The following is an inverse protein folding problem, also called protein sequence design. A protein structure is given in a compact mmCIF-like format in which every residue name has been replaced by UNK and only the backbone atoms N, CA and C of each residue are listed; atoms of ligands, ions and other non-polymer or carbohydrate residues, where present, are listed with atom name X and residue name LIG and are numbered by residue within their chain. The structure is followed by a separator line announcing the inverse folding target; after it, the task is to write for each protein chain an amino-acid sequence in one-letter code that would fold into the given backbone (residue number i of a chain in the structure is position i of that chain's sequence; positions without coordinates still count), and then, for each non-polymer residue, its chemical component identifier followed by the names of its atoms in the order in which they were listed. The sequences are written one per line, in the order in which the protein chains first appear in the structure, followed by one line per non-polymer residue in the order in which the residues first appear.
data_IF_989360949704
#
_entry.id   IF_989360949704
#
_cell.length_a   1.000
_cell.length_b   1.000
_cell.length_c   1.000
_cell.angle_alpha   90.00
_cell.angle_beta   90.00
_cell.angle_gamma   90.00
#
_symmetry.space_group_name_H-M   'P 1'
#
loop_
_entity.id
_entity.type
_entity.pdbx_description
1 polymer ?
#
# COMPACT_ATOMS: atom_id res chain seq x y z
N UNK A 1 -11.30 3.25 10.58
CA UNK A 1 -9.69 3.24 10.85
C UNK A 1 -9.13 3.52 12.41
N UNK A 2 -9.58 4.83 11.77
CA UNK A 2 -8.86 6.19 12.77
C UNK A 2 -10.27 6.58 14.04
N UNK A 3 -11.34 6.15 13.36
CA UNK A 3 -12.57 6.28 14.66
C UNK A 3 -12.13 5.11 15.87
N UNK A 4 -11.26 4.15 15.47
CA UNK A 4 -11.27 2.96 16.16
C UNK A 4 -9.81 3.52 17.04
N UNK A 5 -9.00 4.79 16.77
CA UNK A 5 -7.97 4.80 17.25
C UNK A 5 -6.47 4.31 16.96
N UNK A 6 -7.31 3.65 15.30
CA UNK A 6 -5.99 3.03 14.63
C UNK A 6 -5.62 4.00 13.38
N UNK A 7 -4.43 4.41 13.52
CA UNK A 7 -3.13 5.59 12.47
C UNK A 7 -2.93 4.53 11.40
N UNK A 8 -3.47 4.66 9.89
CA UNK A 8 -2.91 3.50 8.85
C UNK A 8 -1.87 3.99 8.46
N UNK A 9 -0.91 2.89 8.64
CA UNK A 9 0.79 2.86 7.98
C UNK A 9 0.88 2.82 6.69
N UNK A 10 0.96 1.69 6.07
CA UNK A 10 1.27 0.92 5.03
C UNK A 10 -0.42 0.76 4.00
N UNK A 11 -0.02 0.96 2.83
CA UNK A 11 -0.75 0.56 1.58
C UNK A 11 0.17 -0.33 1.25
N UNK A 12 0.19 -1.88 1.53
CA UNK A 12 1.02 -2.72 1.01
C UNK A 12 0.90 -3.55 0.38
N UNK A 13 1.74 -3.48 -1.44
CA UNK A 13 1.34 -4.16 -2.34
C UNK A 13 1.96 -5.90 -2.07
N UNK A 14 1.04 -6.63 -3.09
CA UNK A 14 0.80 -8.15 -2.63
C UNK A 14 2.07 -8.53 -2.62
N UNK A 15 3.15 -9.58 -1.48
CA UNK A 15 3.88 -9.84 -1.63
C UNK A 15 3.76 -11.07 -2.44
N UNK A 16 4.95 -11.38 -3.23
CA UNK A 16 4.74 -12.70 -4.23
C UNK A 16 5.11 -13.79 -3.45
N UNK A 17 4.06 -14.57 -3.21
CA UNK A 17 4.66 -15.56 -2.52
C UNK A 17 3.58 -16.92 -3.29
N UNK A 18 3.96 -18.34 -3.35
CA UNK A 18 3.49 -18.86 -3.85
C UNK A 18 1.80 -19.10 -4.05
N UNK A 19 1.14 -19.17 -5.29
CA UNK A 19 -0.36 -19.20 -4.81
C UNK A 19 -1.38 -17.86 -4.81
N UNK A 20 -0.75 -16.72 -4.83
CA UNK A 20 -1.52 -15.32 -4.60
C UNK A 20 -1.53 -14.27 -5.69
N UNK A 21 -0.79 -14.94 -7.08
CA UNK A 21 -0.58 -14.45 -8.25
C UNK A 21 -1.96 -13.72 -8.63
N UNK A 22 -3.07 -14.19 -8.28
CA UNK A 22 -4.44 -13.62 -8.91
C UNK A 22 -5.26 -12.51 -7.87
N UNK A 23 -3.93 -11.94 -6.73
CA UNK A 23 -4.62 -11.07 -5.90
C UNK A 23 -3.25 -10.02 -6.53
N UNK A 24 -2.70 -9.74 -7.45
CA UNK A 24 -1.99 -9.08 -7.78
C UNK A 24 -2.47 -7.85 -8.34
N UNK A 25 -2.24 -6.35 -8.02
CA UNK A 25 -2.53 -5.40 -8.38
C UNK A 25 -1.32 -4.80 -9.11
N UNK A 26 -1.51 -4.77 -10.09
CA UNK A 26 -0.68 -3.64 -10.88
C UNK A 26 0.03 -2.18 -10.83
N UNK A 27 1.35 -2.24 -10.45
CA UNK A 27 1.67 -0.72 -9.73
C UNK A 27 0.64 0.50 -10.59
N UNK A 28 0.40 0.81 -11.92
CA UNK A 28 -0.34 1.91 -12.04
C UNK A 28 -1.59 1.54 -11.35
N UNK A 29 -2.15 0.84 -11.12
CA UNK A 29 -3.67 0.77 -10.09
C UNK A 29 -3.94 1.13 -8.57
N UNK A 30 -2.23 0.40 -8.14
CA UNK A 30 -2.10 0.77 -7.32
C UNK A 30 -1.58 2.30 -6.66
N UNK A 31 -0.78 2.67 -7.78
CA UNK A 31 -0.85 4.24 -7.68
C UNK A 31 -2.33 5.23 -7.45
N UNK A 32 -3.30 4.84 -8.72
CA UNK A 32 -4.06 5.64 -9.20
C UNK A 32 -5.19 4.96 -7.46
N UNK A 33 -5.10 3.84 -7.17
CA UNK A 33 -6.17 3.77 -5.40
C UNK A 33 -5.45 4.44 -4.55
N UNK A 34 -4.11 4.59 -4.69
CA UNK A 34 -3.47 5.59 -3.22
C UNK A 34 -3.60 6.73 -3.79
N UNK A 35 -3.62 7.71 -4.58
CA UNK A 35 -4.33 9.11 -5.56
C UNK A 35 -5.95 9.47 -4.87
N UNK A 36 -6.67 8.00 -5.19
CA UNK A 36 -7.87 8.24 -4.73
C UNK A 36 -7.95 8.44 -3.45
N UNK A 37 -7.33 7.65 -2.33
CA UNK A 37 -6.92 8.07 -1.13
C UNK A 37 -6.79 9.55 -0.56
N UNK A 38 -5.90 10.09 -1.26
CA UNK A 38 -5.13 10.96 -0.71
C UNK A 38 -6.21 12.22 -1.01
N UNK A 39 -7.03 12.19 -2.32
CA UNK A 39 -8.41 13.05 -2.37
C UNK A 39 -9.86 12.80 -1.11
N UNK A 40 -9.57 11.91 -0.23
CA UNK A 40 -10.41 11.17 0.10
C UNK A 40 -10.30 11.83 2.19
N UNK A 41 -8.35 11.74 2.23
CA UNK A 41 -8.12 11.55 3.55
C UNK A 41 -7.51 13.03 3.80
N UNK A 42 -7.53 13.48 5.17
CA UNK A 42 -6.49 14.09 5.34
C UNK A 42 -4.81 13.62 5.52
N UNK A 43 -4.02 14.18 4.78
CA UNK A 43 -2.57 13.90 4.74
C UNK A 43 -2.12 13.28 5.70
N UNK A 44 -2.33 13.07 6.89
CA UNK A 44 -1.70 12.32 8.06
C UNK A 44 -2.26 10.82 7.91
N UNK A 45 -3.24 10.69 7.55
CA UNK A 45 -4.68 9.63 7.65
C UNK A 45 -4.18 8.98 6.52
N UNK A 46 -3.13 9.23 4.94
CA UNK A 46 -2.72 8.51 3.98
C UNK A 46 -1.67 8.18 4.01
N UNK A 47 -2.10 6.42 4.16
CA UNK A 47 -1.00 5.27 4.36
C UNK A 47 0.45 5.79 2.89
N UNK A 48 1.61 4.93 3.68
CA UNK A 48 3.04 5.41 2.50
C UNK A 48 2.54 4.03 1.66
N UNK A 49 2.13 3.93 0.44
CA UNK A 49 2.14 3.06 -1.11
C UNK A 49 3.73 2.25 -1.20
N UNK A 50 3.61 1.10 -0.26
CA UNK A 50 4.93 0.22 -0.24
C UNK A 50 4.78 -1.57 -0.96
N UNK A 51 5.75 -2.04 -1.16
CA UNK A 51 5.83 -3.04 -1.83
C UNK A 51 7.65 -3.83 -0.71
N UNK A 52 7.33 -5.35 -1.00
CA UNK A 52 7.97 -6.20 -0.97
C UNK A 52 8.95 -6.37 -1.74
N UNK A 53 10.80 -6.29 -1.95
CA UNK A 53 11.90 -6.25 -2.70
C UNK A 53 12.97 -8.04 -2.63
N UNK A 54 12.70 -8.55 -2.82
CA UNK A 54 13.71 -9.74 -2.45
C UNK A 54 15.79 -9.10 -2.18
N UNK A 55 16.00 -9.11 -1.26
CA UNK A 55 17.49 -8.51 -1.10
C UNK A 55 16.96 -7.11 -0.72
N UNK A 56 15.97 -6.44 -0.49
CA UNK A 56 15.92 -4.98 -0.13
C UNK A 56 16.13 -4.68 1.70
N UNK A 57 16.67 -4.10 1.89
CA UNK A 57 17.05 -3.66 3.46
C UNK A 57 15.91 -3.05 4.36
N UNK A 58 14.36 -3.48 3.76
CA UNK A 58 13.36 -3.25 3.80
C UNK A 58 12.34 -2.26 2.90
N UNK A 59 10.96 -2.47 3.72
CA UNK A 59 9.87 -1.92 2.74
C UNK A 59 9.92 -0.91 1.20
N UNK A 60 10.09 -0.86 0.12
CA UNK A 60 10.19 -0.13 -1.13
C UNK A 60 8.99 0.82 -1.28
N UNK A 61 9.20 2.27 -1.25
CA UNK A 61 7.99 2.80 -1.38
C UNK A 61 8.00 2.68 -3.21
N UNK A 62 6.63 3.36 -3.81
CA UNK A 62 6.24 2.79 -5.03
C UNK A 62 5.74 4.70 -5.36
#
# INVERSE_FOLDING_TARGET
LFDAGVLPYYLHQLDRVAGVAHYEVDDARARALHSELQSMLPGYLVPRLVREVAGAPGKVAL
#
